data_IF_736781084632
#
_entry.id   IF_736781084632
#
_cell.length_a   1.000
_cell.length_b   1.000
_cell.length_c   1.000
_cell.angle_alpha   90.00
_cell.angle_beta   90.00
_cell.angle_gamma   90.00
#
_symmetry.space_group_name_H-M   'P 1'
#
loop_
_entity.id
_entity.type
_entity.pdbx_description
1 polymer ?
#
# COMPACT_ATOMS: atom_id res chain seq x y z
N UNK A 1 -11.32 -10.49 10.60
CA UNK A 1 -10.17 -10.52 10.55
C UNK A 1 -9.77 -10.15 8.96
N UNK A 2 -8.58 -9.86 8.13
CA UNK A 2 -7.69 -9.43 6.99
C UNK A 2 -7.97 -10.74 6.01
N UNK A 3 -7.50 -10.68 4.82
CA UNK A 3 -7.39 -11.22 4.29
C UNK A 3 -6.19 -12.66 4.91
N UNK A 4 -5.96 -12.53 5.62
CA UNK A 4 -5.75 -13.79 6.55
C UNK A 4 -4.12 -13.72 7.22
N UNK A 5 -3.80 -12.04 7.20
CA UNK A 5 -2.38 -11.85 8.09
C UNK A 5 -1.82 -12.45 7.05
N UNK A 6 -1.88 -12.22 5.26
CA UNK A 6 -0.96 -12.66 4.76
C UNK A 6 -0.09 -11.29 4.27
N UNK A 7 1.44 -11.42 4.34
CA UNK A 7 2.25 -10.51 4.38
C UNK A 7 3.08 -9.80 2.91
N UNK A 8 2.49 -10.58 1.92
CA UNK A 8 3.05 -9.99 0.26
C UNK A 8 4.44 -10.60 -0.19
N UNK A 9 4.48 -10.64 -1.31
CA UNK A 9 5.67 -11.10 -2.14
C UNK A 9 6.51 -10.39 -3.27
N UNK A 10 5.72 -8.80 -2.98
CA UNK A 10 5.99 -7.97 -4.27
C UNK A 10 7.24 -7.29 -3.70
N UNK A 11 7.98 -7.87 -3.07
CA UNK A 11 9.11 -6.75 -3.09
C UNK A 11 8.76 -5.34 -1.97
N UNK A 12 7.67 -5.51 -1.34
CA UNK A 12 7.14 -4.29 -0.70
C UNK A 12 8.17 -4.07 0.41
N UNK A 13 8.81 -4.85 0.90
CA UNK A 13 9.61 -4.46 2.32
C UNK A 13 10.79 -3.86 1.89
N UNK A 14 11.09 -3.44 0.29
CA UNK A 14 12.41 -2.73 -0.36
C UNK A 14 11.87 -1.81 -0.59
N UNK A 15 10.57 -2.00 -1.37
CA UNK A 15 9.96 -0.63 -2.13
C UNK A 15 9.51 0.33 -1.25
N UNK A 16 8.60 0.05 -0.26
CA UNK A 16 7.74 0.90 0.16
C UNK A 16 8.14 1.77 1.43
N UNK A 17 8.86 1.02 2.18
CA UNK A 17 9.91 2.11 3.24
C UNK A 17 10.67 3.07 2.42
N UNK A 18 11.02 2.99 1.52
CA UNK A 18 11.97 3.91 0.55
C UNK A 18 11.08 4.76 -0.17
N UNK A 19 9.97 4.41 -0.11
CA UNK A 19 9.08 5.38 -1.18
C UNK A 19 8.32 6.57 0.12
N UNK A 20 7.63 5.70 1.12
CA UNK A 20 7.34 6.52 2.29
C UNK A 20 7.86 6.89 3.65
N UNK A 21 9.01 6.38 3.58
CA UNK A 21 9.84 6.30 4.88
C UNK A 21 9.40 5.19 5.75
N UNK A 22 9.95 4.46 6.56
CA UNK A 22 9.74 3.23 7.56
C UNK A 22 8.38 3.39 8.47
N UNK A 23 8.28 4.66 8.77
CA UNK A 23 7.26 4.78 10.03
C UNK A 23 5.96 4.53 8.72
N UNK A 24 5.35 5.79 7.93
CA UNK A 24 4.39 5.73 6.82
C UNK A 24 4.28 3.88 6.17
N UNK A 25 5.26 3.46 6.10
CA UNK A 25 5.28 2.43 5.56
C UNK A 25 4.57 1.23 6.60
N UNK A 26 4.85 1.57 7.78
CA UNK A 26 4.15 0.30 8.76
C UNK A 26 2.91 0.69 8.94
N UNK A 27 2.95 1.92 8.69
CA UNK A 27 1.14 2.65 9.12
C UNK A 27 0.26 2.23 7.87
N UNK A 28 0.87 1.81 6.90
CA UNK A 28 0.04 1.81 5.54
C UNK A 28 -0.35 0.66 5.69
N UNK A 29 0.31 -0.64 6.00
CA UNK A 29 0.42 -2.19 6.21
C UNK A 29 -0.47 -2.71 7.48
N UNK A 30 -0.28 -1.57 8.10
CA UNK A 30 -0.86 -1.62 9.31
C UNK A 30 -2.79 -1.26 9.14
N UNK A 31 -2.47 -0.12 8.11
CA UNK A 31 -4.56 0.63 8.36
C UNK A 31 -5.13 -0.03 7.41
N UNK A 32 -6.53 -0.70 7.53
CA UNK A 32 -7.37 -1.38 6.76
C UNK A 32 -8.33 -0.49 6.24
N UNK A 33 -7.96 0.82 5.92
CA UNK A 33 -9.39 1.01 5.48
C UNK A 33 -8.41 1.71 4.32
N UNK A 34 -9.50 2.08 2.91
CA UNK A 34 -8.98 2.24 1.60
C UNK A 34 -8.37 3.92 1.68
N UNK A 35 -6.79 4.08 0.88
CA UNK A 35 -5.96 5.18 0.60
C UNK A 35 -6.79 5.45 -0.68
N UNK A 36 -7.80 6.90 -0.63
CA UNK A 36 -7.86 7.40 -2.06
C UNK A 36 -6.66 7.95 -2.09
N UNK A 37 -6.44 7.96 -4.16
CA UNK A 37 -5.31 8.65 -4.95
C UNK A 37 -4.74 10.25 -4.20
N UNK A 38 -5.63 10.90 -4.19
CA UNK A 38 -5.13 12.38 -3.15
C UNK A 38 -4.29 12.10 -2.12
N UNK A 39 -4.91 11.14 -1.42
CA UNK A 39 -4.27 10.78 -0.49
C UNK A 39 -3.18 10.33 -0.19
N UNK A 40 -2.82 8.80 -1.52
CA UNK A 40 -2.11 8.47 -1.76
C UNK A 40 -1.08 9.10 -2.38
N UNK A 41 -1.19 10.61 -3.14
CA UNK A 41 -0.22 11.22 -3.39
C UNK A 41 0.66 12.20 -2.52
N UNK A 42 -0.42 12.70 -1.42
CA UNK A 42 0.02 13.57 -0.05
C UNK A 42 1.16 12.81 0.82
N UNK A 43 0.92 11.35 1.24
CA UNK A 43 1.41 10.42 1.71
C UNK A 43 3.07 9.69 0.89
N UNK A 44 3.04 10.42 -0.18
CA UNK A 44 4.45 9.65 -1.43
C UNK A 44 4.05 8.42 -1.81
N UNK A 45 3.00 7.81 -1.52
CA UNK A 45 2.49 6.39 -2.43
C UNK A 45 2.23 6.46 -4.11
N UNK A 46 2.06 7.46 -4.40
CA UNK A 46 1.99 8.19 -5.93
C UNK A 46 2.73 9.34 -6.23
N UNK A 47 3.38 9.61 -7.23
CA UNK A 47 4.00 10.61 -7.79
C UNK A 47 3.16 11.20 -8.49
N UNK A 48 1.86 11.30 -8.81
CA UNK A 48 1.07 12.24 -9.35
C UNK A 48 -0.50 11.29 -9.52
N UNK A 49 -1.67 11.80 -9.25
CA UNK A 49 -2.72 11.60 -9.64
C UNK A 49 -3.31 12.68 -10.61
N UNK A 50 -4.14 12.23 -12.14
CA UNK A 50 -4.29 13.17 -12.91
C UNK A 50 -5.14 12.01 -13.77
N UNK A 51 -5.86 12.45 -14.76
CA UNK A 51 -6.93 11.92 -15.26
C UNK A 51 -8.13 12.06 -14.95
N UNK A 52 -9.22 11.99 -15.82
CA UNK A 52 -10.67 12.33 -15.38
C UNK A 52 -11.52 10.89 -15.59
N UNK A 53 -10.68 9.82 -16.22
CA UNK A 53 -11.66 8.61 -16.43
C UNK A 53 -10.17 7.34 -17.21
N UNK A 54 -10.25 5.92 -17.08
CA UNK A 54 -9.28 5.30 -17.11
C UNK A 54 -8.95 5.88 -18.53
N UNK A 55 -9.09 6.46 -19.26
CA UNK A 55 -9.07 6.60 -20.94
C UNK A 55 -8.03 7.53 -21.06
N UNK A 56 -8.45 9.00 -20.22
CA UNK A 56 -7.88 9.92 -20.02
C UNK A 56 -6.36 10.03 -19.47
N UNK A 57 -6.89 9.02 -18.37
CA UNK A 57 -5.50 8.73 -17.51
C UNK A 57 -4.11 7.89 -18.15
N UNK A 58 -4.59 6.60 -19.15
CA UNK A 58 -4.02 6.24 -19.82
C UNK A 58 -3.38 7.47 -21.39
N UNK A 59 -3.90 8.12 -21.66
CA UNK A 59 -3.78 8.91 -22.54
C UNK A 59 -2.91 10.32 -22.56
N UNK A 60 -2.78 10.34 -21.08
CA UNK A 60 -1.78 11.33 -20.06
C UNK A 60 -0.60 10.53 -19.63
N UNK A 61 -0.66 9.25 -18.95
CA UNK A 61 0.52 8.66 -18.75
C UNK A 61 1.16 8.42 -20.22
N UNK A 62 0.76 8.03 -21.07
CA UNK A 62 1.41 7.83 -22.71
C UNK A 62 2.77 9.28 -22.98
N UNK A 63 1.58 10.15 -22.89
CA UNK A 63 2.36 11.71 -22.74
C UNK A 63 3.59 11.94 -21.96
N UNK A 64 2.50 11.59 -20.82
CA UNK A 64 3.92 12.38 -19.60
C UNK A 64 5.52 10.77 -19.73
N UNK A 65 4.76 9.65 -19.93
CA UNK A 65 6.44 9.08 -20.54
C UNK A 65 7.29 9.48 -21.33
N UNK A 66 6.06 9.73 -22.55
CA UNK A 66 7.11 10.09 -23.67
C UNK A 66 8.02 11.27 -23.37
N UNK A 67 7.41 12.18 -23.05
CA UNK A 67 7.87 13.88 -22.51
C UNK A 67 9.23 12.97 -21.45
N UNK A 68 9.21 12.40 -20.84
CA UNK A 68 10.30 11.63 -19.92
C UNK A 68 11.46 11.21 -20.95
N UNK A 69 11.00 10.52 -22.04
CA UNK A 69 11.86 9.29 -22.83
C UNK A 69 12.22 10.71 -23.69
N UNK A 70 11.98 12.03 -24.00
CA UNK A 70 12.66 12.83 -25.00
C UNK A 70 13.36 14.24 -24.36
N UNK A 71 13.30 13.66 -22.64
CA UNK A 71 14.16 14.97 -21.95
C UNK A 71 15.53 14.85 -22.19
N UNK A 72 16.17 15.83 -22.10
CA UNK A 72 17.23 15.74 -22.17
C UNK A 72 18.33 15.59 -21.22
N UNK A 73 17.59 14.91 -19.44
CA UNK A 73 18.39 15.04 -18.53
C UNK A 73 18.20 13.21 -18.17
N UNK A 74 17.24 12.80 -19.39
CA UNK A 74 17.33 11.24 -18.90
C UNK A 74 18.52 10.50 -18.91
N UNK A 75 19.59 10.28 -19.54
CA UNK A 75 20.93 9.72 -18.83
C UNK A 75 21.20 10.05 -17.85
N UNK A 76 21.23 11.06 -17.12
CA UNK A 76 22.07 12.06 -15.85
C UNK A 76 20.65 10.87 -14.90
N UNK A 77 18.89 10.92 -15.50
CA UNK A 77 18.60 10.14 -14.48
C UNK A 77 18.45 8.22 -14.69
N UNK A 78 18.86 7.93 -15.93
CA UNK A 78 19.53 6.69 -15.43
C UNK A 78 20.53 5.93 -14.67
N UNK A 79 21.58 7.09 -15.51
CA UNK A 79 22.60 6.84 -14.46
C UNK A 79 22.41 7.19 -12.90
N UNK A 80 22.06 7.82 -12.15
CA UNK A 80 21.22 8.14 -10.92
C UNK A 80 20.71 6.88 -10.12
N UNK A 81 19.74 5.99 -11.07
CA UNK A 81 18.57 5.27 -11.05
C UNK A 81 19.48 3.64 -11.07
N UNK A 82 20.59 3.43 -12.29
CA UNK A 82 22.03 2.53 -11.92
C UNK A 82 22.91 2.09 -11.00
N UNK A 83 23.10 3.57 -10.50
CA UNK A 83 23.98 3.89 -9.49
C UNK A 83 23.54 3.44 -8.12
N UNK A 84 22.08 4.41 -7.70
CA UNK A 84 21.66 3.73 -6.45
C UNK A 84 21.06 2.15 -6.50
N UNK A 85 20.72 1.31 -7.93
CA UNK A 85 20.48 0.30 -7.74
C UNK A 85 21.78 -0.70 -7.35
N UNK A 86 23.05 -0.35 -7.91
CA UNK A 86 24.39 -0.93 -7.43
C UNK A 86 24.50 -0.76 -6.17
N UNK A 87 24.58 0.35 -5.14
CA UNK A 87 24.77 0.56 -3.99
C UNK A 87 23.84 -0.47 -3.29
N UNK A 88 22.83 -0.38 -3.49
CA UNK A 88 21.34 -0.93 -2.87
C UNK A 88 21.65 -2.72 -2.67
N UNK A 89 22.13 -2.89 -4.50
CA UNK A 89 22.46 -4.70 -4.20
C UNK A 89 24.04 -5.02 -3.63
N UNK A 90 24.77 -4.11 -3.59
CA UNK A 90 26.24 -4.26 -3.07
C UNK A 90 25.83 -4.02 -1.13
N UNK A 91 24.65 -3.52 -0.91
CA UNK A 91 23.86 -3.66 0.94
C UNK A 91 23.06 -4.51 1.20
N UNK A 92 22.15 -4.80 0.30
CA UNK A 92 21.14 -6.02 0.67
C UNK A 92 20.40 -6.20 -0.94
N UNK A 93 21.32 -7.16 -1.35
CA UNK A 93 20.20 -7.96 -2.72
C UNK A 93 18.86 -8.17 -2.96
N UNK A 94 18.20 -7.71 -3.86
CA UNK A 94 16.39 -8.00 -3.66
C UNK A 94 16.53 -9.67 -3.63
N UNK A 95 17.22 -10.55 -3.94
CA UNK A 95 17.33 -11.68 -3.87
C UNK A 95 16.94 -12.21 -2.19
N UNK A 96 17.48 -11.61 -1.15
CA UNK A 96 17.37 -11.89 0.46
C UNK A 96 16.19 -10.62 0.58
N UNK A 97 15.03 -9.89 0.06
CA UNK A 97 14.33 -8.81 0.16
C UNK A 97 13.35 -10.75 0.00
N UNK A 98 13.32 -11.20 -1.09
CA UNK A 98 12.24 -11.80 -1.78
C UNK A 98 12.29 -13.23 -0.91
N UNK A 99 13.30 -14.03 -0.80
CA UNK A 99 13.40 -14.84 0.16
C UNK A 99 13.16 -14.28 1.37
N UNK A 100 13.30 -13.56 2.30
CA UNK A 100 12.53 -13.23 3.57
C UNK A 100 10.95 -13.17 3.53
N UNK A 101 10.57 -12.25 2.55
CA UNK A 101 8.84 -12.48 2.39
C UNK A 101 8.36 -13.74 2.06
N UNK A 102 9.01 -14.23 1.13
CA UNK A 102 8.65 -15.57 0.48
C UNK A 102 8.84 -16.62 1.58
N UNK A 103 9.37 -16.50 2.96
CA UNK A 103 9.11 -17.08 3.74
C UNK A 103 8.28 -17.06 4.86
N UNK A 104 7.82 -15.63 4.72
CA UNK A 104 6.55 -15.38 5.84
C UNK A 104 5.39 -15.92 5.35
N UNK A 105 5.65 -15.70 3.59
CA UNK A 105 4.37 -16.53 2.99
C UNK A 105 4.08 -17.70 2.80
N UNK A 106 5.37 -18.71 2.72
CA UNK A 106 5.02 -20.02 3.25
C UNK A 106 4.27 -20.23 4.47
N UNK A 107 4.68 -19.56 5.54
CA UNK A 107 3.98 -19.81 6.81
C UNK A 107 2.19 -19.05 6.47
N UNK A 108 2.20 -18.32 6.28
CA UNK A 108 0.67 -17.83 6.09
C UNK A 108 0.26 -18.98 5.04
N UNK A 109 0.82 -19.95 4.11
CA UNK A 109 0.41 -20.79 3.52
C UNK A 109 0.28 -22.08 3.83
N UNK A 110 1.47 -22.61 4.13
CA UNK A 110 1.57 -23.96 5.28
C UNK A 110 1.44 -23.85 6.46
N UNK A 111 1.93 -22.85 7.17
CA UNK A 111 1.87 -22.93 8.90
C UNK A 111 0.44 -23.44 9.33
N UNK A 112 0.84 -23.40 10.74
CA UNK A 112 -0.53 -24.26 11.30
C UNK A 112 -1.71 -22.88 11.57
N UNK A 113 -1.26 -21.87 11.54
CA UNK A 113 -2.09 -21.00 11.72
C UNK A 113 -3.33 -20.48 9.81
N UNK A 114 -4.46 -21.18 10.11
CA UNK A 114 -5.47 -20.99 8.81
C UNK A 114 -5.94 -19.94 8.34
N UNK A 115 -5.73 -18.87 9.23
CA UNK A 115 -6.29 -17.33 9.02
C UNK A 115 -6.11 -17.08 7.46
N UNK A 116 -5.16 -17.09 6.79
CA UNK A 116 -5.13 -16.61 5.12
C UNK A 116 -6.23 -17.64 4.21
N UNK A 117 -6.42 -19.31 4.83
CA UNK A 117 -7.01 -19.99 4.15
C UNK A 117 -8.31 -19.71 4.53
N UNK A 118 -8.96 -19.34 5.56
CA UNK A 118 -10.21 -19.16 5.99
C UNK A 118 -10.80 -17.77 5.71
N UNK A 119 -10.14 -16.77 5.45
CA UNK A 119 -9.61 -15.13 5.06
C UNK A 119 -10.38 -15.47 3.39
N UNK A 120 -9.74 -16.15 2.83
CA UNK A 120 -9.99 -16.26 1.21
C UNK A 120 -10.64 -17.33 0.75
N UNK A 121 -11.43 -18.15 1.44
CA UNK A 121 -12.70 -18.84 1.08
C UNK A 121 -13.88 -17.93 1.90
N UNK A 122 -13.96 -17.48 2.66
CA UNK A 122 -14.74 -16.22 3.02
C UNK A 122 -15.18 -15.22 2.02
N UNK A 123 -13.83 -14.57 1.61
CA UNK A 123 -13.84 -13.80 0.39
C UNK A 123 -14.53 -14.60 -1.06
N UNK A 124 -14.22 -15.44 -1.41
CA UNK A 124 -14.08 -16.05 -2.67
C UNK A 124 -15.41 -16.74 -2.74
N UNK A 125 -16.48 -17.07 -1.88
CA UNK A 125 -17.61 -17.33 -1.25
C UNK A 125 -18.26 -16.15 -0.64
N UNK A 126 -17.96 -15.12 -1.03
CA UNK A 126 -18.89 -14.18 -0.46
C UNK A 126 -19.72 -14.47 0.97
N UNK A 127 -18.76 -14.86 1.90
CA UNK A 127 -19.99 -15.72 3.07
C UNK A 127 -20.75 -14.17 3.48
N UNK A 128 -21.64 -14.68 4.12
CA UNK A 128 -22.15 -13.53 4.65
C UNK A 128 -21.82 -12.97 6.13
N UNK A 129 -21.66 -11.59 6.88
CA UNK A 129 -21.01 -11.27 8.29
C UNK A 129 -22.22 -11.12 8.85
N UNK A 130 -21.92 -12.06 10.19
CA UNK A 130 -22.60 -12.01 11.01
C UNK A 130 -22.88 -10.85 12.04
N UNK A 131 -21.53 -9.43 12.02
CA UNK A 131 -21.44 -8.15 12.35
C UNK A 131 -20.65 -7.77 11.93
N UNK A 132 -21.26 -6.43 11.89
CA UNK A 132 -19.95 -5.14 11.17
C UNK A 132 -18.51 -5.67 12.11
N UNK A 133 -17.66 -5.67 11.48
CA UNK A 133 -16.16 -5.80 11.80
C UNK A 133 -15.83 -4.16 12.75
N UNK A 134 -14.79 -4.03 13.97
CA UNK A 134 -14.74 -3.41 14.50
C UNK A 134 -13.90 -2.27 14.19
N UNK A 135 -13.03 -2.10 12.76
CA UNK A 135 -12.23 -1.37 12.49
C UNK A 135 -13.24 -0.14 11.64
N UNK A 136 -14.77 -0.90 11.02
CA UNK A 136 -15.07 -0.54 10.46
C UNK A 136 -16.74 0.24 11.29
N UNK A 137 -17.32 -0.50 12.47
CA UNK A 137 -17.92 0.09 13.53
C UNK A 137 -17.24 0.77 14.51
N UNK A 138 -16.80 1.76 14.41
CA UNK A 138 -16.13 2.96 15.59
C UNK A 138 -16.80 2.99 16.69
N UNK A 139 -18.38 3.20 16.61
CA UNK A 139 -19.55 3.30 17.69
C UNK A 139 -19.26 2.20 18.70
N UNK A 140 -18.73 1.01 18.47
CA UNK A 140 -18.68 -0.20 19.11
C UNK A 140 -17.87 -0.92 19.67
N UNK A 141 -16.49 0.58 19.17
CA UNK A 141 -15.04 0.32 20.16
C UNK A 141 -15.13 0.89 21.61
N UNK A 142 -14.86 -0.10 22.28
CA UNK A 142 -14.72 -0.11 24.37
C UNK A 142 -13.90 1.25 24.21
N UNK A 143 -14.26 2.31 24.51
CA UNK A 143 -13.76 3.51 25.30
C UNK A 143 -14.16 4.97 23.97
N UNK A 144 -14.87 4.59 23.37
CA UNK A 144 -15.13 5.76 22.15
C UNK A 144 -16.36 6.33 22.90
N UNK A 145 -16.84 6.59 23.81
CA UNK A 145 -17.56 7.51 24.76
C UNK A 145 -17.03 7.90 26.10
N UNK A 146 -15.48 9.06 25.24
CA UNK A 146 -15.14 9.90 26.33
C UNK A 146 -14.65 11.16 25.89
N UNK A 147 -15.25 11.77 24.98
CA UNK A 147 -14.97 13.13 23.94
C UNK A 147 -16.44 13.76 23.46
N UNK A 148 -16.70 14.53 24.35
CA UNK A 148 -17.64 15.64 24.27
C UNK A 148 -17.01 17.04 23.64
N UNK A 149 -17.93 17.44 22.90
CA UNK A 149 -17.39 18.91 22.27
C UNK A 149 -16.68 19.22 21.12
N UNK A 150 -16.93 19.87 20.29
CA UNK A 150 -18.68 20.56 19.86
C UNK A 150 -18.97 20.94 18.17
N UNK A 151 -19.95 20.61 18.25
CA UNK A 151 -20.34 20.75 16.65
C UNK A 151 -20.73 22.24 16.23
N UNK A 152 -19.90 23.24 16.41
CA UNK A 152 -20.47 24.44 15.41
C UNK A 152 -20.65 24.11 14.14
N UNK A 153 -22.17 24.16 14.14
CA UNK A 153 -22.62 24.49 12.71
C UNK A 153 -22.36 25.60 12.12
N UNK A 154 -21.84 26.23 11.05
CA UNK A 154 -21.78 27.37 10.52
C UNK A 154 -22.46 27.33 9.16
N UNK A 155 -23.78 28.07 9.16
CA UNK A 155 -24.00 28.18 7.89
C UNK A 155 -25.24 28.94 8.06
N UNK A 156 -25.68 30.26 7.53
CA UNK A 156 -24.84 30.77 5.71
C UNK A 156 -24.22 31.49 6.00
#
# INVERSE_FOLDING_TARGET
KNMGNLYGSEYWTYLLPRRVGPEAARNIMGNRLPIGAPEAREVGLADAVFGLDASDFAAQAVRRAAGLAASVDLEARLEAKRSRRRRDEADRPLAAYREEEMRHMRLNFFGFDPSYHVARYNFVHRVPHSRTPLHLALHRRIGAAAGTGTITRNQP
#
